data_IF_468273327190
#
_entry.id   IF_468273327190
#
_cell.length_a   1.000
_cell.length_b   1.000
_cell.length_c   1.000
_cell.angle_alpha   90.00
_cell.angle_beta   90.00
_cell.angle_gamma   90.00
#
_symmetry.space_group_name_H-M   'P 1'
#
loop_
_entity.id
_entity.type
_entity.pdbx_description
1 polymer ?
#
# COMPACT_ATOMS: atom_id res chain seq x y z
N UNK A 1 4.42 5.30 13.48
CA UNK A 1 4.80 5.39 15.25
C UNK A 1 5.98 5.01 16.21
N UNK A 2 6.34 5.46 17.22
CA UNK A 2 7.52 4.46 17.67
C UNK A 2 7.19 4.42 19.36
N UNK A 3 7.20 3.56 19.98
CA UNK A 3 7.75 2.89 21.11
C UNK A 3 8.56 2.34 21.60
N UNK A 4 9.04 1.83 23.07
CA UNK A 4 9.90 1.47 23.94
C UNK A 4 8.73 -0.26 23.43
N UNK A 5 9.50 -1.14 23.42
CA UNK A 5 9.70 -2.61 23.54
C UNK A 5 9.67 -2.91 24.81
N UNK A 6 8.99 -3.53 25.37
CA UNK A 6 9.48 -3.97 26.68
C UNK A 6 9.52 -5.55 26.31
N UNK A 7 10.77 -6.58 27.07
CA UNK A 7 11.62 -7.78 26.67
C UNK A 7 9.97 -8.60 26.75
N UNK A 8 8.85 -8.61 27.51
CA UNK A 8 7.94 -9.58 27.92
C UNK A 8 6.94 -9.43 26.37
N UNK A 9 6.86 -8.44 25.47
CA UNK A 9 5.93 -7.72 24.92
C UNK A 9 5.65 -9.38 23.61
N UNK A 10 4.38 -9.58 23.87
CA UNK A 10 4.09 -10.73 22.73
C UNK A 10 3.71 -9.79 21.32
N UNK A 11 4.25 -10.68 20.56
CA UNK A 11 3.45 -10.07 19.16
C UNK A 11 2.33 -10.12 18.55
N UNK A 12 1.19 -10.53 18.63
CA UNK A 12 -0.46 -10.23 19.23
C UNK A 12 0.00 -8.95 20.18
N UNK A 13 -0.03 -8.83 21.02
CA UNK A 13 -0.64 -7.69 22.11
C UNK A 13 0.26 -6.39 21.31
N UNK A 14 1.38 -6.29 20.33
CA UNK A 14 2.14 -5.42 19.54
C UNK A 14 1.05 -5.29 18.31
N UNK A 15 0.47 -6.21 17.98
CA UNK A 15 -0.66 -6.13 16.70
C UNK A 15 -1.67 -5.31 17.10
N UNK A 16 -2.01 -5.50 18.06
CA UNK A 16 -3.03 -4.91 18.92
C UNK A 16 -3.20 -3.69 19.26
N UNK A 17 -1.50 -3.30 19.30
CA UNK A 17 -1.79 -1.79 19.94
C UNK A 17 -1.37 -1.10 18.49
N UNK A 18 -0.51 -1.69 17.49
CA UNK A 18 -0.58 -0.79 16.14
C UNK A 18 -1.99 -0.86 15.53
N UNK A 19 -2.71 -1.94 15.99
CA UNK A 19 -3.86 -2.20 14.78
C UNK A 19 -5.45 -1.10 15.98
N UNK A 20 -5.18 -0.45 17.20
CA UNK A 20 -5.79 0.14 17.81
C UNK A 20 -5.37 1.39 17.14
N UNK A 21 -4.00 1.89 17.37
CA UNK A 21 -3.19 3.14 16.94
C UNK A 21 -4.22 3.38 15.09
N UNK A 22 -4.05 2.83 14.47
CA UNK A 22 -4.60 3.25 13.09
C UNK A 22 -6.17 2.87 13.21
N UNK A 23 -7.27 2.70 14.28
CA UNK A 23 -8.28 2.34 14.61
C UNK A 23 -9.33 1.53 13.98
N UNK A 24 -8.53 0.12 13.47
CA UNK A 24 -8.33 -1.03 12.29
C UNK A 24 -9.37 -2.35 13.15
N UNK A 25 -10.33 -1.98 12.82
CA UNK A 25 -11.34 -3.33 13.08
C UNK A 25 -11.20 -4.70 12.94
N UNK A 26 -10.32 -4.71 11.94
CA UNK A 26 -10.17 -6.38 11.11
C UNK A 26 -8.86 -6.47 10.97
N UNK A 27 -7.98 -6.87 12.72
CA UNK A 27 -6.23 -6.52 12.40
C UNK A 27 -5.70 -8.01 11.55
N UNK A 28 -7.13 -8.79 11.57
CA UNK A 28 -6.75 -10.43 11.68
C UNK A 28 -6.36 -10.42 9.65
N UNK A 29 -6.30 -9.47 8.79
CA UNK A 29 -5.86 -9.63 8.07
C UNK A 29 -4.28 -9.20 7.60
N UNK A 30 -3.72 -8.33 8.72
CA UNK A 30 -2.21 -7.63 9.26
C UNK A 30 -1.43 -8.50 9.44
N UNK A 31 -0.37 -8.22 9.50
CA UNK A 31 1.17 -8.62 10.49
C UNK A 31 1.85 -7.68 10.63
N UNK A 32 2.75 -8.31 11.49
CA UNK A 32 4.35 -7.35 11.81
C UNK A 32 5.24 -7.99 11.25
N UNK A 33 6.17 -7.58 10.87
CA UNK A 33 7.52 -7.55 9.72
C UNK A 33 8.66 -7.12 9.84
N UNK A 34 9.74 -8.24 9.50
CA UNK A 34 10.82 -6.68 9.87
C UNK A 34 11.73 -7.11 8.51
N UNK A 35 12.94 -6.48 7.70
CA UNK A 35 13.98 -6.48 7.09
C UNK A 35 15.26 -7.79 7.58
N UNK A 36 15.25 -8.36 6.37
CA UNK A 36 16.98 -9.07 6.84
C UNK A 36 17.89 -7.73 6.07
N UNK A 37 19.11 -8.44 6.26
CA UNK A 37 20.37 -7.50 5.40
C UNK A 37 19.84 -7.72 3.93
N UNK A 38 19.40 -8.86 3.30
CA UNK A 38 18.84 -8.45 2.18
C UNK A 38 17.58 -8.37 1.47
N UNK A 39 16.72 -8.06 2.23
CA UNK A 39 15.53 -6.98 2.32
C UNK A 39 14.01 -7.84 1.86
N UNK A 40 14.20 -8.95 2.59
CA UNK A 40 13.30 -9.87 2.39
C UNK A 40 13.00 -9.64 3.46
N UNK A 41 11.43 -9.38 3.87
CA UNK A 41 10.62 -9.54 4.78
C UNK A 41 10.23 -10.90 5.91
N UNK A 42 10.40 -11.34 7.36
CA UNK A 42 10.26 -11.86 7.82
C UNK A 42 9.08 -11.54 8.77
N UNK A 43 8.17 -12.37 8.99
CA UNK A 43 6.90 -12.03 9.98
C UNK A 43 7.20 -12.57 11.34
N UNK A 44 7.10 -11.70 12.49
CA UNK A 44 6.74 -11.99 13.39
C UNK A 44 5.76 -13.39 13.59
N UNK A 45 5.88 -14.11 14.54
CA UNK A 45 4.69 -15.34 15.07
C UNK A 45 4.18 -14.20 16.54
N UNK A 46 2.78 -14.53 16.48
CA UNK A 46 1.78 -14.07 17.55
C UNK A 46 1.92 -14.33 18.60
N UNK A 47 2.21 -15.82 19.00
CA UNK A 47 2.71 -17.04 19.86
C UNK A 47 3.81 -16.54 20.95
N UNK A 48 4.70 -15.85 19.99
CA UNK A 48 5.99 -15.21 20.35
C UNK A 48 5.94 -13.91 21.20
N UNK A 49 7.25 -14.27 21.82
CA UNK A 49 7.56 -12.88 22.29
C UNK A 49 8.32 -11.73 21.17
N UNK A 50 8.12 -10.75 21.17
CA UNK A 50 8.97 -9.31 19.72
C UNK A 50 10.18 -9.81 19.76
N UNK A 51 10.63 -9.74 20.86
CA UNK A 51 12.46 -9.59 21.35
C UNK A 51 13.20 -11.52 20.66
N UNK A 52 12.12 -12.18 21.21
CA UNK A 52 12.57 -13.70 20.82
C UNK A 52 12.69 -14.24 19.44
N UNK A 53 12.42 -13.43 18.11
CA UNK A 53 12.84 -13.48 16.95
C UNK A 53 14.05 -13.28 17.03
N UNK A 54 14.73 -13.34 15.47
CA UNK A 54 15.85 -13.34 14.92
C UNK A 54 15.88 -12.33 14.39
N UNK A 55 15.77 -11.44 15.28
CA UNK A 55 15.99 -9.72 14.35
C UNK A 55 17.01 -9.31 14.29
N UNK A 56 17.16 -8.63 12.85
CA UNK A 56 18.21 -8.06 12.25
C UNK A 56 18.92 -7.37 13.62
N UNK A 57 20.55 -7.13 13.51
CA UNK A 57 21.37 -6.95 14.39
C UNK A 57 21.02 -5.56 14.48
N UNK A 58 20.78 -4.79 15.76
CA UNK A 58 20.41 -3.47 16.30
C UNK A 58 20.99 -3.06 15.45
N UNK A 59 20.67 -1.54 14.82
CA UNK A 59 21.34 -0.52 14.48
C UNK A 59 22.13 -0.03 15.13
N UNK A 60 23.21 0.66 15.05
CA UNK A 60 24.08 1.23 15.92
C UNK A 60 23.96 2.63 16.66
N UNK A 61 22.10 2.53 16.78
CA UNK A 61 21.15 3.23 18.23
C UNK A 61 20.65 2.38 18.54
N UNK A 62 20.04 1.13 18.23
CA UNK A 62 19.19 0.15 19.13
C UNK A 62 17.67 0.41 18.84
N UNK A 63 17.68 1.13 17.61
CA UNK A 63 15.94 1.11 16.92
C UNK A 63 15.83 -0.37 16.17
N UNK A 64 14.57 -0.88 16.64
CA UNK A 64 14.33 -1.70 15.84
C UNK A 64 13.06 -1.53 14.52
N UNK A 65 12.99 -1.82 13.61
CA UNK A 65 11.69 -1.52 12.38
C UNK A 65 10.71 -2.39 11.78
N UNK A 66 9.68 -1.81 12.42
CA UNK A 66 8.98 -3.08 11.84
C UNK A 66 7.68 -2.22 10.82
N UNK A 67 7.56 -3.22 9.76
CA UNK A 67 6.53 -3.11 9.06
C UNK A 67 5.26 -3.58 9.76
N UNK A 68 3.58 -2.90 9.69
CA UNK A 68 2.68 -3.34 9.53
C UNK A 68 1.97 -3.44 7.86
N UNK A 69 2.12 -4.46 7.59
CA UNK A 69 1.29 -4.83 6.49
C UNK A 69 0.66 -5.88 6.08
N UNK A 70 -0.56 -5.81 5.11
CA UNK A 70 -1.55 -6.57 4.68
C UNK A 70 -0.58 -7.87 4.61
N UNK A 71 -1.23 -9.45 5.00
CA UNK A 71 -0.45 -10.50 5.59
C UNK A 71 -1.33 -11.49 4.25
N UNK A 72 -2.64 -11.07 4.89
CA UNK A 72 -3.64 -12.22 4.33
C UNK A 72 -4.38 -11.75 3.63
N UNK A 73 -4.69 -11.40 1.69
CA UNK A 73 -5.28 -11.10 1.24
C UNK A 73 -6.37 -11.54 0.87
N UNK A 74 -7.60 -10.47 0.75
CA UNK A 74 -8.75 -10.92 0.06
C UNK A 74 -9.10 -10.94 -1.21
N UNK A 75 -10.60 -12.37 -1.54
CA UNK A 75 -10.73 -12.30 -3.29
C UNK A 75 -12.13 -11.20 -3.59
N UNK A 76 -11.63 -10.31 -2.77
CA UNK A 76 -12.67 -9.41 -3.19
C UNK A 76 -12.53 -8.10 -1.76
N UNK A 77 -12.11 -7.19 -2.26
CA UNK A 77 -12.62 -5.98 -1.00
C UNK A 77 -13.54 -5.59 -0.44
N UNK A 78 -14.71 -6.08 -1.31
CA UNK A 78 -16.26 -5.95 -0.81
C UNK A 78 -16.77 -6.65 0.47
N UNK A 79 -15.20 -7.93 0.58
CA UNK A 79 -15.56 -8.38 2.34
C UNK A 79 -15.15 -8.26 3.03
N UNK A 80 -14.33 -6.49 3.07
CA UNK A 80 -13.62 -6.02 4.24
C UNK A 80 -14.88 -5.17 4.54
N UNK A 81 -15.64 -5.00 5.60
CA UNK A 81 -16.42 -4.28 6.65
C UNK A 81 -15.75 -2.74 7.39
N UNK A 82 -14.58 -2.52 7.39
CA UNK A 82 -13.95 -1.54 8.39
C UNK A 82 -13.03 -0.54 7.33
N UNK A 83 -13.86 0.39 6.93
CA UNK A 83 -13.27 1.42 6.30
C UNK A 83 -11.66 1.86 6.36
N UNK A 84 -11.17 1.66 7.77
CA UNK A 84 -9.78 1.53 7.93
C UNK A 84 -9.03 0.55 7.42
N UNK A 85 -9.62 -0.65 7.14
CA UNK A 85 -8.93 -1.97 6.51
C UNK A 85 -9.19 -1.83 5.14
N UNK A 86 -9.90 -1.13 4.74
CA UNK A 86 -10.10 -0.91 3.21
C UNK A 86 -8.87 0.01 2.93
N UNK A 87 -9.08 0.95 3.01
CA UNK A 87 -8.16 2.02 2.81
C UNK A 87 -6.89 1.71 3.20
N UNK A 88 -6.24 1.10 4.25
CA UNK A 88 -5.36 0.21 4.19
C UNK A 88 -4.67 -0.77 3.57
N UNK A 89 -5.50 -1.46 3.07
CA UNK A 89 -5.54 -2.31 1.85
C UNK A 89 -5.10 -1.97 0.21
N UNK A 90 -6.14 -0.45 0.20
CA UNK A 90 -5.77 0.02 -1.14
C UNK A 90 -4.72 0.38 -1.53
N UNK A 91 -4.07 1.32 0.09
CA UNK A 91 -2.47 1.98 0.14
C UNK A 91 -1.35 1.06 0.34
N UNK A 92 -1.78 -0.34 0.67
CA UNK A 92 -0.74 -1.18 0.57
C UNK A 92 -0.48 -1.71 -1.21
N UNK A 93 -1.24 -2.12 -1.52
CA UNK A 93 -1.66 -2.49 -2.88
C UNK A 93 -1.03 -1.75 -4.07
N UNK A 94 -1.42 -0.53 -4.07
CA UNK A 94 -1.27 0.77 -4.43
C UNK A 94 0.76 1.32 -4.30
N UNK A 95 1.05 0.77 -2.96
CA UNK A 95 2.74 0.46 -2.79
C UNK A 95 3.50 -0.15 -3.19
N UNK A 96 2.90 -1.40 -3.79
CA UNK A 96 3.30 -2.59 -4.12
C UNK A 96 3.66 -2.79 -5.76
N UNK A 97 2.46 -2.62 -6.03
CA UNK A 97 2.36 -1.84 -7.51
C UNK A 97 3.30 -0.95 -7.83
N UNK A 98 3.06 0.34 -7.52
CA UNK A 98 3.97 1.37 -7.36
C UNK A 98 5.90 1.15 -7.38
N UNK A 99 6.47 0.01 -6.96
CA UNK A 99 7.28 -0.67 -6.85
C UNK A 99 7.81 -1.92 -7.54
N UNK A 100 7.03 -2.47 -8.52
CA UNK A 100 7.04 -3.24 -9.28
C UNK A 100 6.83 -4.91 -8.39
N UNK A 101 6.89 -4.64 -7.12
CA UNK A 101 6.43 -5.80 -6.10
C UNK A 101 5.18 -6.71 -6.38
N UNK A 102 3.98 -5.90 -6.90
CA UNK A 102 3.00 -6.63 -7.71
C UNK A 102 3.04 -6.66 -9.31
N UNK A 103 3.14 -7.87 -9.96
CA UNK A 103 3.05 -7.53 -11.03
C UNK A 103 1.67 -7.83 -11.97
N UNK A 104 1.04 -6.91 -12.44
CA UNK A 104 -0.03 -6.21 -13.31
C UNK A 104 -0.05 -6.06 -14.49
N UNK A 105 -0.77 -6.53 -15.51
CA UNK A 105 -0.73 -6.09 -17.17
C UNK A 105 -0.51 -4.52 -17.02
N UNK A 106 -0.12 -3.55 -18.14
CA UNK A 106 0.09 -2.37 -18.18
C UNK A 106 -1.72 -1.93 -18.33
N UNK A 107 -2.35 -2.51 -18.87
CA UNK A 107 -4.12 -1.97 -19.03
C UNK A 107 -4.45 -1.43 -17.50
N UNK A 108 -3.97 -2.76 -16.78
CA UNK A 108 -4.60 -2.50 -15.36
C UNK A 108 -3.30 -1.65 -14.25
N UNK A 109 -2.85 -1.11 -14.63
CA UNK A 109 -1.88 -0.25 -14.17
C UNK A 109 -2.34 0.86 -14.57
N UNK A 110 -2.51 1.33 -15.46
CA UNK A 110 -3.38 2.42 -16.05
C UNK A 110 -4.52 3.02 -15.46
N UNK A 111 -5.49 1.33 -15.34
CA UNK A 111 -6.93 1.79 -14.37
C UNK A 111 -6.60 2.36 -13.03
N UNK A 112 -5.63 1.24 -12.60
CA UNK A 112 -5.42 1.97 -11.18
C UNK A 112 -4.88 3.54 -10.57
N UNK A 113 -4.25 4.00 -11.96
CA UNK A 113 -3.63 5.22 -11.71
C UNK A 113 -4.80 6.36 -11.89
N UNK A 114 -5.64 5.90 -12.50
CA UNK A 114 -6.50 6.98 -12.96
C UNK A 114 -7.52 6.99 -11.92
N UNK A 115 -7.90 5.86 -10.76
CA UNK A 115 -8.84 5.81 -10.31
C UNK A 115 -8.05 6.42 -8.88
N UNK A 116 -6.55 6.01 -8.46
CA UNK A 116 -5.48 7.21 -7.67
C UNK A 116 -5.79 8.73 -8.08
N UNK A 117 -6.22 8.76 -8.74
CA UNK A 117 -6.34 10.56 -9.64
C UNK A 117 -7.85 10.93 -8.58
N UNK A 118 -8.46 10.26 -9.49
CA UNK A 118 -9.94 10.35 -8.94
C UNK A 118 -9.93 10.52 -7.56
N UNK A 119 -9.29 9.61 -6.80
CA UNK A 119 -9.97 9.43 -5.62
C UNK A 119 -8.85 10.81 -4.36
N UNK A 120 -7.78 10.91 -5.32
CA UNK A 120 -6.58 11.85 -4.66
C UNK A 120 -7.34 13.30 -5.28
N UNK A 121 -7.39 13.74 -6.20
CA UNK A 121 -7.79 15.09 -6.50
C UNK A 121 -9.27 15.65 -7.37
N UNK A 122 -10.11 14.41 -7.19
CA UNK A 122 -11.80 14.98 -7.73
C UNK A 122 -11.96 14.13 -9.20
N UNK A 123 -12.59 15.04 -9.80
CA UNK A 123 -12.68 14.78 -11.22
C UNK A 123 -12.01 15.13 -12.46
N UNK A 124 -11.49 14.61 -13.26
CA UNK A 124 -10.82 15.10 -14.07
C UNK A 124 -11.29 16.61 -14.71
N UNK A 125 -9.93 17.80 -15.06
CA UNK A 125 -10.04 19.06 -15.74
C UNK A 125 -10.04 18.54 -17.03
N UNK A 126 -8.45 18.81 -16.88
CA UNK A 126 -7.51 18.60 -18.17
C UNK A 126 -6.36 18.39 -18.34
N UNK A 127 -5.66 17.90 -19.35
CA UNK A 127 -4.36 16.87 -19.53
C UNK A 127 -3.25 17.65 -19.33
N UNK A 128 -3.34 19.19 -18.92
CA UNK A 128 -2.03 19.47 -18.54
C UNK A 128 -2.37 19.39 -16.92
N UNK A 129 -2.92 19.39 -16.21
CA UNK A 129 -2.90 19.61 -14.61
C UNK A 129 -2.95 18.24 -14.44
N UNK A 130 -3.52 17.09 -15.15
CA UNK A 130 -3.12 15.48 -15.13
C UNK A 130 -1.97 15.24 -14.99
N UNK A 131 -1.09 15.50 -16.39
CA UNK A 131 0.34 15.29 -16.35
C UNK A 131 0.79 15.94 -15.21
N UNK A 132 0.69 17.02 -14.84
CA UNK A 132 1.50 17.85 -13.47
C UNK A 132 1.22 16.93 -12.28
N UNK A 133 0.23 16.38 -11.89
CA UNK A 133 -0.39 15.25 -11.09
C UNK A 133 0.15 14.02 -11.08
N UNK A 134 0.18 13.47 -12.01
CA UNK A 134 0.87 12.17 -12.78
C UNK A 134 2.34 11.96 -12.33
N UNK A 135 3.00 13.76 -12.65
CA UNK A 135 4.40 13.40 -11.93
C UNK A 135 4.89 13.31 -10.69
N UNK A 136 3.93 14.14 -10.02
CA UNK A 136 3.94 14.13 -8.50
C UNK A 136 3.63 12.80 -7.68
N UNK A 137 2.47 12.12 -8.44
CA UNK A 137 2.42 10.37 -7.77
C UNK A 137 3.19 9.39 -8.14
N UNK A 138 3.57 8.62 -7.76
CA UNK A 138 4.24 7.43 -8.08
C UNK A 138 3.38 5.87 -7.90
N UNK A 139 2.48 6.68 -9.04
CA UNK A 139 1.59 5.82 -9.66
C UNK A 139 1.76 4.71 -11.23
N UNK A 140 2.88 4.86 -11.72
CA UNK A 140 2.88 4.52 -12.96
C UNK A 140 4.61 3.45 -12.72
N UNK A 141 4.61 2.16 -12.35
CA UNK A 141 5.93 1.66 -12.49
C UNK A 141 6.94 1.52 -13.39
N UNK A 142 8.01 1.64 -13.05
CA UNK A 142 9.51 1.91 -14.41
C UNK A 142 9.19 0.65 -15.18
N UNK A 143 9.03 -0.79 -14.60
CA UNK A 143 8.25 -1.77 -15.99
C UNK A 143 7.58 -1.59 -16.65
N UNK A 144 6.16 -1.14 -16.22
CA UNK A 144 4.98 -0.41 -17.56
C UNK A 144 5.74 0.68 -18.43
N UNK A 145 6.11 1.75 -17.69
CA UNK A 145 7.20 2.65 -18.67
C UNK A 145 7.94 2.30 -19.36
N UNK A 146 8.94 1.48 -19.64
CA UNK A 146 9.16 0.49 -20.48
C UNK A 146 8.86 -0.67 -21.50
N UNK A 147 7.68 -1.24 -21.06
CA UNK A 147 7.01 -1.86 -22.29
C UNK A 147 5.98 -0.91 -23.06
N UNK A 148 6.12 0.84 -23.32
CA UNK A 148 5.85 0.96 -24.09
C UNK A 148 6.72 2.33 -24.72
N UNK A 149 6.16 2.51 -25.93
CA UNK A 149 6.47 3.26 -26.58
C UNK A 149 7.53 5.32 -25.95
N UNK A 150 7.10 5.46 -25.19
CA UNK A 150 7.15 6.63 -24.04
C UNK A 150 6.12 7.08 -22.77
N UNK A 151 6.70 7.40 -22.05
CA UNK A 151 6.17 8.17 -20.63
C UNK A 151 4.70 8.81 -21.65
N UNK A 152 4.93 9.46 -22.43
CA UNK A 152 3.58 10.76 -22.58
C UNK A 152 2.55 9.67 -23.10
N UNK A 153 2.98 8.46 -23.96
CA UNK A 153 1.81 7.62 -24.15
C UNK A 153 0.86 6.86 -23.03
N UNK A 154 1.89 6.57 -21.89
CA UNK A 154 1.34 5.82 -20.94
C UNK A 154 0.05 6.70 -19.71
N UNK A 155 0.91 8.12 -19.99
CA UNK A 155 -0.03 9.47 -19.36
C UNK A 155 -0.79 9.61 -20.39
N UNK A 156 -0.74 9.37 -21.70
CA UNK A 156 -2.29 9.46 -22.43
C UNK A 156 -3.26 8.27 -21.58
N UNK A 157 -3.06 7.55 -22.06
CA UNK A 157 -3.47 5.96 -21.50
C UNK A 157 -4.41 6.53 -20.10
N UNK A 158 -3.61 6.63 -19.35
CA UNK A 158 -4.30 6.93 -17.88
C UNK A 158 -5.24 8.41 -17.85
N UNK A 159 -4.79 9.41 -18.73
CA UNK A 159 -5.70 10.37 -19.10
C UNK A 159 -6.70 10.23 -19.81
N UNK A 160 -7.13 9.21 -20.80
CA UNK A 160 -8.07 8.29 -21.48
C UNK A 160 -9.81 7.34 -20.13
N UNK A 161 -8.75 7.07 -19.74
CA UNK A 161 -9.54 5.94 -18.35
C UNK A 161 -10.20 7.08 -17.20
N UNK A 162 -9.36 8.20 -16.71
CA UNK A 162 -9.38 8.96 -15.99
C UNK A 162 -10.45 9.59 -16.42
N UNK A 163 -10.64 10.48 -17.37
CA UNK A 163 -12.20 11.09 -18.03
C UNK A 163 -13.15 10.66 -17.77
N UNK A 164 -13.21 8.75 -18.32
CA UNK A 164 -14.98 8.34 -17.77
C UNK A 164 -14.86 8.08 -16.35
N UNK A 165 -13.85 8.32 -15.67
CA UNK A 165 -14.39 7.97 -14.26
C UNK A 165 -15.01 9.58 -13.75
N UNK A 166 -15.50 10.95 -14.07
CA UNK A 166 -15.88 11.59 -14.25
C UNK A 166 -17.41 11.52 -13.05
N UNK A 167 -17.74 12.02 -12.02
CA UNK A 167 -18.96 12.03 -11.26
C UNK A 167 -18.86 10.85 -10.32
N UNK A 168 -18.02 9.78 -9.89
CA UNK A 168 -17.84 8.90 -9.32
C UNK A 168 -16.76 9.70 -7.51
N UNK A 169 -17.31 9.14 -6.69
CA UNK A 169 -17.05 9.31 -5.30
C UNK A 169 -16.01 9.17 -5.21
N UNK A 170 -14.82 9.45 -4.34
CA UNK A 170 -13.73 9.06 -3.62
C UNK A 170 -13.88 7.66 -3.00
N UNK A 171 -14.50 7.08 -2.15
CA UNK A 171 -15.07 6.05 -1.40
C UNK A 171 -15.44 4.97 -2.92
N UNK A 172 -16.00 5.15 -4.22
CA UNK A 172 -16.10 4.24 -5.06
C UNK A 172 -15.27 4.53 -5.67
N UNK A 173 -13.85 5.09 -6.15
CA UNK A 173 -12.91 4.73 -6.53
C UNK A 173 -11.80 4.00 -5.72
N UNK A 174 -12.33 3.87 -4.63
CA UNK A 174 -11.37 3.56 -3.73
C UNK A 174 -11.78 1.45 -3.50
N UNK A 175 -12.84 1.59 -3.86
CA UNK A 175 -13.42 0.05 -3.98
C UNK A 175 -13.77 -0.71 -5.14
N UNK A 176 -12.98 -0.11 -6.08
CA UNK A 176 -13.66 -0.40 -7.65
C UNK A 176 -12.26 -1.37 -7.68
#
# INVERSE_FOLDING_TARGET
ISFLVQPRLYACDLLDMVASHFNLKEKEYFGLAFLDETGHYHWLQLDKRVLEHDLPKKSSQGVLVLYFLVKYYVESISLLKDSATVEAFYLQCKSLIAKGSLEVDSETVFQLAALVLQATYGNYVDDQTTKNYLKKLPVLPTSTLKEHPSISFCEGKVIEQYQELAGRSRGSSIIS
#
